data_IF_940883642607
#
_entry.id   IF_940883642607
#
_cell.length_a   1.000
_cell.length_b   1.000
_cell.length_c   1.000
_cell.angle_alpha   90.00
_cell.angle_beta   90.00
_cell.angle_gamma   90.00
#
_symmetry.space_group_name_H-M   'P 1'
#
loop_
_entity.id
_entity.type
_entity.pdbx_description
1 polymer ?
#
# COMPACT_ATOMS: atom_id res chain seq x y z
N UNK A 1 -16.69 4.98 1.75
CA UNK A 1 -17.62 4.67 3.08
C UNK A 1 -19.01 4.81 2.12
N UNK A 2 -19.27 5.56 1.54
CA UNK A 2 -20.71 5.08 0.45
C UNK A 2 -20.26 4.44 -0.41
N UNK A 3 -19.61 4.08 -0.52
CA UNK A 3 -19.59 2.59 -1.87
C UNK A 3 -19.68 1.11 -0.61
N UNK A 4 -18.65 0.83 0.05
CA UNK A 4 -18.56 -0.34 1.16
C UNK A 4 -17.83 0.36 2.52
N UNK A 5 -18.57 0.06 3.85
CA UNK A 5 -18.51 0.94 4.53
C UNK A 5 -17.39 0.39 5.01
N UNK A 6 -17.13 -1.25 5.23
CA UNK A 6 -16.08 -2.10 5.57
C UNK A 6 -15.01 -2.23 5.11
N UNK A 7 -14.84 -2.21 3.83
CA UNK A 7 -13.84 -2.27 2.37
C UNK A 7 -12.84 -1.04 2.90
N UNK A 8 -13.82 0.14 2.87
CA UNK A 8 -12.94 1.50 3.20
C UNK A 8 -12.56 1.44 4.90
N UNK A 9 -12.79 0.78 5.82
CA UNK A 9 -12.37 0.82 7.32
C UNK A 9 -11.25 -0.02 6.70
N UNK A 10 -11.08 -1.03 6.22
CA UNK A 10 -10.47 -2.30 6.18
C UNK A 10 -9.17 -1.65 5.39
N UNK A 11 -9.36 -0.40 4.25
CA UNK A 11 -8.20 -0.05 3.42
C UNK A 11 -7.48 0.94 4.18
N UNK A 12 -7.84 1.57 5.25
CA UNK A 12 -7.75 2.62 6.26
C UNK A 12 -6.38 2.19 7.43
N UNK A 13 -7.21 0.92 7.63
CA UNK A 13 -6.50 0.05 8.55
C UNK A 13 -5.60 -0.03 7.57
N UNK A 14 -5.57 -0.82 6.87
CA UNK A 14 -4.21 -1.39 6.01
C UNK A 14 -3.66 -0.42 6.17
N UNK A 15 -3.58 0.90 5.40
CA UNK A 15 -2.56 1.79 5.77
C UNK A 15 -1.86 2.45 6.46
N UNK A 16 -2.43 1.99 7.40
CA UNK A 16 -2.19 2.91 9.39
C UNK A 16 -0.97 1.51 9.62
N UNK A 17 -1.74 0.22 9.18
CA UNK A 17 -0.71 -0.99 9.30
C UNK A 17 1.01 -0.73 8.80
N UNK A 18 0.89 -0.91 7.32
CA UNK A 18 1.72 -0.14 6.77
C UNK A 18 2.56 0.98 6.93
N UNK A 19 1.93 2.00 7.27
CA UNK A 19 2.67 3.29 8.08
C UNK A 19 3.48 3.63 9.23
N UNK A 20 3.38 2.21 10.23
CA UNK A 20 3.80 1.48 11.29
C UNK A 20 5.00 0.73 11.17
N UNK A 21 4.93 -0.44 9.90
CA UNK A 21 6.26 -1.14 9.29
C UNK A 21 6.57 -0.19 8.75
N UNK A 22 6.49 0.89 7.84
CA UNK A 22 7.56 1.98 7.53
C UNK A 22 8.65 2.75 8.91
N UNK A 23 7.72 3.51 9.69
CA UNK A 23 8.60 4.06 10.59
C UNK A 23 9.19 3.16 11.58
N UNK A 24 8.95 2.21 11.74
CA UNK A 24 9.19 0.70 12.58
C UNK A 24 11.03 0.67 11.90
N UNK A 25 11.06 0.26 10.57
CA UNK A 25 11.85 0.53 9.70
C UNK A 25 13.19 1.10 9.29
N UNK A 26 12.58 2.53 9.55
CA UNK A 26 12.93 4.30 9.52
C UNK A 26 13.98 3.89 11.00
N UNK A 27 13.21 3.87 11.91
CA UNK A 27 13.94 3.82 13.52
C UNK A 27 14.96 2.20 13.37
N UNK A 28 14.77 1.35 12.70
CA UNK A 28 15.97 0.43 12.64
C UNK A 28 17.16 0.71 12.11
N UNK A 29 16.84 1.60 10.87
CA UNK A 29 17.98 2.41 10.04
C UNK A 29 18.81 3.40 11.09
N UNK A 30 17.73 4.29 11.69
CA UNK A 30 18.35 5.63 12.18
C UNK A 30 19.40 4.82 13.35
N UNK A 31 18.99 3.83 14.02
CA UNK A 31 20.13 3.41 15.43
C UNK A 31 21.07 2.97 14.95
N UNK A 32 20.87 2.17 13.14
CA UNK A 32 22.24 1.77 12.46
C UNK A 32 23.15 3.35 13.00
N UNK A 33 22.98 4.58 11.59
CA UNK A 33 23.56 5.44 11.33
C UNK A 33 23.61 6.10 12.90
N UNK A 34 23.19 6.02 14.22
CA UNK A 34 23.88 6.27 15.39
C UNK A 34 24.48 5.26 16.00
N UNK A 35 24.60 4.40 15.62
CA UNK A 35 25.78 3.34 16.42
C UNK A 35 27.19 3.29 15.59
N UNK A 36 27.26 3.54 13.96
CA UNK A 36 28.14 3.69 13.56
C UNK A 36 28.77 5.33 13.64
N UNK A 37 28.17 6.39 14.15
CA UNK A 37 28.58 7.64 14.47
C UNK A 37 29.11 7.60 16.39
N UNK A 38 28.54 6.73 16.47
CA UNK A 38 28.98 7.16 18.13
C UNK A 38 30.11 5.53 18.62
N UNK A 39 30.19 5.13 17.69
CA UNK A 39 31.08 3.93 17.52
C UNK A 39 32.81 3.92 17.67
N UNK A 40 33.29 4.78 16.28
CA UNK A 40 34.54 4.97 16.74
C UNK A 40 35.58 4.48 15.96
N UNK A 41 36.39 3.81 16.66
CA UNK A 41 37.17 2.59 16.77
C UNK A 41 36.49 1.24 16.70
N UNK A 42 35.72 1.19 17.60
CA UNK A 42 35.32 0.10 17.77
C UNK A 42 33.75 -0.60 16.85
N UNK A 43 33.42 0.28 15.75
CA UNK A 43 32.88 -0.13 15.13
C UNK A 43 32.50 -1.59 14.76
N UNK A 44 33.72 -2.60 14.76
CA UNK A 44 33.74 -3.85 14.62
C UNK A 44 33.00 -4.95 15.58
N UNK A 45 32.74 -4.13 16.84
CA UNK A 45 32.34 -4.64 17.50
C UNK A 45 30.84 -4.68 17.48
N UNK A 46 30.14 -4.28 17.24
CA UNK A 46 28.76 -3.64 16.69
C UNK A 46 27.95 -3.91 15.54
N UNK A 47 28.93 -4.91 14.52
CA UNK A 47 29.06 -6.00 13.53
C UNK A 47 27.07 -6.08 13.86
N UNK A 48 27.07 -7.60 14.84
CA UNK A 48 26.14 -8.07 15.19
C UNK A 48 25.08 -7.35 15.15
N UNK A 49 24.98 -6.28 16.22
CA UNK A 49 23.71 -5.36 16.22
C UNK A 49 23.56 -4.79 14.64
N UNK A 50 23.92 -4.66 14.30
CA UNK A 50 23.87 -3.31 12.93
C UNK A 50 22.86 -5.04 11.82
N UNK A 51 23.78 -5.74 12.07
CA UNK A 51 22.67 -6.83 11.29
C UNK A 51 21.27 -7.50 11.82
N UNK A 52 21.42 -7.19 13.09
CA UNK A 52 20.30 -7.60 13.66
C UNK A 52 18.99 -6.95 13.50
N UNK A 53 19.39 -5.43 13.27
CA UNK A 53 18.80 -3.89 13.13
C UNK A 53 18.38 -4.13 11.43
N UNK A 54 19.51 -4.81 11.09
CA UNK A 54 18.87 -4.28 9.82
C UNK A 54 17.96 -5.69 8.84
N UNK A 55 18.30 -6.66 9.70
CA UNK A 55 17.16 -7.71 9.37
C UNK A 55 16.01 -6.96 9.85
N UNK A 56 15.82 -6.23 10.79
CA UNK A 56 14.37 -5.83 11.49
C UNK A 56 13.87 -5.10 10.31
N UNK A 57 14.80 -4.11 9.44
CA UNK A 57 14.19 -3.06 8.45
C UNK A 57 13.70 -4.01 7.20
N UNK A 58 14.24 -4.90 7.09
CA UNK A 58 14.33 -6.15 6.06
C UNK A 58 13.13 -6.84 6.44
N UNK A 59 12.41 -7.25 7.25
CA UNK A 59 11.35 -7.91 7.50
C UNK A 59 9.80 -6.97 7.55
N UNK A 60 10.25 -5.39 7.59
CA UNK A 60 9.38 -4.59 7.95
C UNK A 60 8.86 -4.17 6.71
N UNK A 61 10.00 -4.04 5.86
CA UNK A 61 9.58 -3.63 4.25
C UNK A 61 8.82 -4.82 3.88
N UNK A 62 9.29 -6.27 4.02
CA UNK A 62 8.56 -7.70 3.54
C UNK A 62 7.30 -7.82 3.80
N UNK A 63 6.44 -7.14 5.37
CA UNK A 63 5.64 -7.23 6.03
C UNK A 63 4.84 -6.25 5.53
N UNK A 64 5.20 -4.37 5.78
CA UNK A 64 4.66 -3.42 5.56
C UNK A 64 4.41 -3.18 3.70
N UNK A 65 5.25 -2.77 3.25
CA UNK A 65 5.10 -2.30 1.73
C UNK A 65 5.07 -3.76 1.08
N UNK A 66 5.62 -5.15 1.46
CA UNK A 66 5.61 -6.17 0.73
C UNK A 66 3.91 -6.77 0.74
N UNK A 67 3.87 -7.22 1.42
CA UNK A 67 2.59 -7.63 2.16
C UNK A 67 1.34 -6.89 2.51
N UNK A 68 0.84 -5.86 3.30
CA UNK A 68 0.30 -4.75 3.76
C UNK A 68 -0.62 -4.18 2.72
N UNK A 69 0.71 -3.76 2.02
CA UNK A 69 0.26 -2.93 0.39
C UNK A 69 -0.72 -3.59 -0.54
N UNK A 70 -0.03 -4.62 -0.81
CA UNK A 70 -0.85 -5.62 -1.66
C UNK A 70 -1.95 -6.12 -1.44
N UNK A 71 -2.55 -6.62 0.38
CA UNK A 71 -4.06 -6.44 0.45
C UNK A 71 -4.38 -5.15 0.49
N UNK A 72 -4.30 -4.11 0.86
CA UNK A 72 -4.81 -3.05 1.25
C UNK A 72 -4.84 -1.73 -0.37
N UNK A 73 -3.83 -1.54 -0.51
CA UNK A 73 -3.76 -0.69 -1.73
C UNK A 73 -4.04 -1.60 -3.03
N UNK A 74 -3.38 -2.43 -3.00
CA UNK A 74 -3.75 -3.50 -4.29
C UNK A 74 -4.98 -4.24 -4.59
N UNK A 75 -5.93 -5.07 -3.63
CA UNK A 75 -6.93 -5.63 -3.72
C UNK A 75 -8.29 -5.00 -3.57
N UNK A 76 -8.19 -4.19 -1.97
CA UNK A 76 -9.12 -3.39 -1.90
C UNK A 76 -9.40 -2.24 -2.63
N UNK A 77 -8.32 -1.27 -2.69
CA UNK A 77 -8.31 -0.14 -3.21
C UNK A 77 -8.47 -0.02 -4.35
N UNK A 78 -8.04 -1.01 -5.09
CA UNK A 78 -8.27 -1.83 -6.47
C UNK A 78 -9.40 -1.85 -6.69
N UNK A 79 -10.36 -2.64 -6.36
CA UNK A 79 -11.70 -3.16 -6.29
C UNK A 79 -12.49 -2.05 -5.92
N UNK A 80 -12.56 -0.88 -5.38
CA UNK A 80 -13.31 0.06 -4.68
C UNK A 80 -13.35 1.04 -5.95
N UNK A 81 -12.02 0.88 -6.57
CA UNK A 81 -11.95 1.97 -7.77
C UNK A 81 -12.53 1.14 -8.92
N UNK A 82 -11.98 -0.11 -9.46
CA UNK A 82 -12.89 -0.61 -10.25
C UNK A 82 -14.23 -0.19 -10.24
N UNK A 83 -15.19 -0.57 -8.98
CA UNK A 83 -16.13 -0.96 -9.12
C UNK A 83 -16.99 1.13 -8.88
N UNK A 84 -16.06 1.56 -8.61
CA UNK A 84 -16.47 3.06 -8.34
C UNK A 84 -16.57 3.47 -10.14
N UNK A 85 -15.99 3.45 -10.74
CA UNK A 85 -14.98 3.26 -12.14
C UNK A 85 -14.35 4.95 -12.27
N UNK A 86 -14.05 5.56 -10.89
CA UNK A 86 -13.39 6.15 -10.67
C UNK A 86 -12.20 6.75 -11.72
N UNK A 87 -11.55 5.35 -11.46
CA UNK A 87 -10.02 5.42 -12.60
C UNK A 87 -10.35 4.30 -13.35
N UNK A 88 -9.32 4.11 -15.11
CA UNK A 88 -10.01 3.81 -15.98
C UNK A 88 -10.13 2.22 -15.66
N UNK A 89 -10.52 1.17 -16.52
CA UNK A 89 -10.53 -0.21 -15.36
C UNK A 89 -9.56 -1.07 -15.61
N UNK A 90 -8.71 -1.07 -16.67
CA UNK A 90 -7.55 -1.53 -17.11
C UNK A 90 -6.55 -1.06 -16.17
N UNK A 91 -6.84 0.01 -15.37
CA UNK A 91 -5.58 0.68 -13.83
C UNK A 91 -5.70 0.03 -12.97
N UNK A 92 -6.99 0.28 -12.60
CA UNK A 92 -7.79 -0.70 -11.03
C UNK A 92 -7.52 -1.97 -11.62
N UNK A 93 -7.60 -2.93 -12.57
CA UNK A 93 -7.25 -4.52 -12.37
C UNK A 93 -5.65 -4.96 -11.98
N UNK A 94 -4.72 -4.06 -12.54
CA UNK A 94 -3.81 -4.10 -11.97
C UNK A 94 -3.59 -4.23 -10.42
N UNK A 95 -4.22 -3.47 -9.85
CA UNK A 95 -4.14 -3.51 -8.38
C UNK A 95 -4.62 -4.44 -8.07
N UNK A 96 -6.05 -4.88 -8.72
CA UNK A 96 -6.74 -6.29 -8.11
C UNK A 96 -5.94 -7.65 -8.30
N UNK A 97 -5.19 -7.62 -8.94
CA UNK A 97 -4.39 -8.79 -9.76
C UNK A 97 -3.13 -8.56 -9.08
N UNK A 98 -2.49 -7.21 -8.93
CA UNK A 98 -1.54 -7.33 -8.09
C UNK A 98 -1.00 -7.38 -7.07
N UNK A 99 -1.90 -6.92 -6.11
CA UNK A 99 -2.31 -6.91 -4.81
C UNK A 99 -1.92 -8.47 -4.43
N UNK A 100 -2.23 -9.24 -4.78
CA UNK A 100 -3.06 -10.53 -4.47
C UNK A 100 -1.60 -11.61 -4.97
N UNK A 101 -0.57 -11.31 -5.87
CA UNK A 101 0.39 -11.49 -6.62
C UNK A 101 1.53 -10.79 -5.56
N UNK A 102 1.94 -9.80 -5.04
CA UNK A 102 2.49 -9.24 -4.12
C UNK A 102 2.50 -9.84 -2.85
N UNK A 103 1.00 -10.41 -2.33
CA UNK A 103 0.82 -10.69 -0.63
C UNK A 103 0.98 -12.21 -0.81
N UNK A 104 0.90 -13.14 -2.08
CA UNK A 104 1.32 -14.44 -2.36
C UNK A 104 3.33 -14.68 -2.47
N UNK A 105 3.47 -13.48 -3.36
CA UNK A 105 5.24 -13.34 -3.21
C UNK A 105 5.84 -13.19 -1.87
N UNK A 106 5.02 -12.49 -0.83
CA UNK A 106 5.62 -12.50 0.33
C UNK A 106 5.28 -13.22 1.39
N UNK A 107 4.14 -13.94 1.30
CA UNK A 107 4.21 -15.63 1.78
C UNK A 107 5.42 -16.52 1.42
N UNK A 108 5.57 -16.38 0.08
CA UNK A 108 6.92 -17.27 -0.38
C UNK A 108 8.16 -17.00 0.25
N UNK A 109 8.53 -15.58 0.27
CA UNK A 109 9.43 -14.91 1.22
C UNK A 109 9.24 -15.66 2.82
N UNK A 110 8.29 -15.52 3.13
CA UNK A 110 8.05 -15.89 4.45
C UNK A 110 8.63 -17.24 4.82
N UNK A 111 8.49 -18.18 4.17
CA UNK A 111 8.49 -19.64 4.42
C UNK A 111 9.78 -20.04 3.68
N UNK A 112 10.75 -19.00 3.14
CA UNK A 112 12.12 -19.56 2.73
C UNK A 112 12.07 -20.25 1.38
N UNK A 113 10.48 -20.11 0.66
CA UNK A 113 10.54 -20.70 -1.04
C UNK A 113 12.03 -19.71 -1.78
N UNK A 114 12.41 -18.42 -1.43
CA UNK A 114 13.29 -17.63 -2.46
C UNK A 114 13.43 -16.30 -1.65
N UNK A 115 14.40 -16.06 -2.01
CA UNK A 115 14.82 -14.55 -1.12
C UNK A 115 14.01 -13.56 -1.48
N UNK A 116 14.10 -12.87 -0.41
CA UNK A 116 13.31 -11.32 -0.71
C UNK A 116 14.66 -10.63 -1.58
N UNK A 117 13.45 -9.96 -2.13
CA UNK A 117 13.94 -8.97 -3.34
C UNK A 117 14.35 -10.08 -4.72
N UNK A 118 14.75 -11.32 -4.50
CA UNK A 118 14.67 -12.30 -5.52
C UNK A 118 13.83 -11.88 -7.19
N UNK A 119 13.97 -12.34 -8.20
CA UNK A 119 13.40 -12.53 -8.83
C UNK A 119 11.94 -12.82 -9.12
N UNK A 120 11.71 -14.04 -8.55
CA UNK A 120 10.21 -14.54 -8.10
C UNK A 120 9.41 -12.90 -7.31
N UNK A 121 9.86 -12.67 -6.58
CA UNK A 121 9.24 -11.17 -5.94
C UNK A 121 9.38 -10.17 -6.43
N UNK A 122 10.37 -10.04 -7.38
CA UNK A 122 10.55 -8.53 -8.20
C UNK A 122 9.39 -9.05 -9.02
N UNK A 123 9.32 -9.91 -9.90
CA UNK A 123 8.37 -10.15 -11.03
C UNK A 123 6.83 -10.04 -10.72
N UNK A 124 6.15 -10.71 -9.34
CA UNK A 124 5.10 -10.33 -8.91
C UNK A 124 4.57 -9.21 -8.90
N UNK A 125 5.51 -8.56 -7.80
CA UNK A 125 5.40 -6.94 -7.70
C UNK A 125 5.20 -5.96 -8.80
N UNK A 126 5.73 -6.35 -10.05
CA UNK A 126 5.55 -5.22 -11.01
C UNK A 126 4.09 -4.54 -11.14
N UNK A 127 3.03 -5.21 -11.20
CA UNK A 127 1.52 -4.89 -11.83
C UNK A 127 1.19 -3.96 -10.34
N UNK A 128 1.63 -4.27 -9.00
CA UNK A 128 1.35 -3.12 -7.84
C UNK A 128 2.16 -2.09 -8.16
N UNK A 129 3.20 -2.09 -8.45
CA UNK A 129 4.16 -1.20 -8.87
C UNK A 129 3.40 -0.37 -9.59
N UNK A 130 2.89 -0.46 -11.18
CA UNK A 130 2.08 0.06 -12.34
C UNK A 130 0.92 0.57 -11.41
N UNK A 131 -0.16 -0.19 -10.67
CA UNK A 131 -1.03 -0.12 -10.21
C UNK A 131 -0.57 1.89 -9.38
N UNK A 132 0.35 1.37 -8.33
CA UNK A 132 0.52 2.52 -7.17
C UNK A 132 0.75 3.81 -8.03
N UNK A 133 2.27 3.68 -9.50
CA UNK A 133 2.16 4.48 -9.78
C UNK A 133 0.86 5.43 -10.28
N UNK A 134 0.11 4.82 -11.26
CA UNK A 134 -1.01 5.14 -11.91
C UNK A 134 -2.35 5.97 -10.67
N UNK A 135 -2.11 5.72 -9.45
CA UNK A 135 -2.76 5.85 -8.51
C UNK A 135 -2.27 7.49 -7.99
N UNK A 136 -1.13 7.67 -8.20
CA UNK A 136 -0.30 9.41 -8.24
C UNK A 136 -0.44 9.92 -9.54
N UNK A 137 -0.05 9.15 -10.33
CA UNK A 137 -0.21 10.33 -12.14
C UNK A 137 -1.56 10.65 -12.75
N UNK A 138 -2.38 9.19 -12.80
CA UNK A 138 -3.63 9.67 -13.28
C UNK A 138 -4.53 10.72 -12.33
N UNK A 139 -4.72 10.30 -11.63
CA UNK A 139 -5.90 11.69 -10.91
C UNK A 139 -5.12 12.94 -10.96
N UNK A 140 -4.16 12.80 -10.97
CA UNK A 140 -3.02 14.59 -10.93
C UNK A 140 -3.34 14.85 -12.07
N UNK A 141 -3.20 13.91 -13.34
CA UNK A 141 -3.15 15.04 -14.84
C UNK A 141 -4.68 14.80 -15.28
N UNK A 142 -5.24 13.83 -14.98
CA UNK A 142 -6.71 13.55 -15.99
C UNK A 142 -7.84 14.39 -14.85
N UNK A 143 -7.82 13.70 -13.28
CA UNK A 143 -8.95 14.10 -12.60
C UNK A 143 -9.31 12.46 -12.17
N UNK A 144 -10.04 12.29 -11.62
CA UNK A 144 -11.19 10.97 -11.40
C UNK A 144 -12.14 11.50 -12.35
N UNK A 145 -12.38 10.20 -12.48
CA UNK A 145 -13.79 9.97 -13.97
C UNK A 145 -15.13 10.31 -13.39
N UNK A 146 -16.07 10.82 -14.05
CA UNK A 146 -17.18 10.94 -13.12
C UNK A 146 -18.25 9.38 -12.74
N UNK A 147 -18.42 9.44 -11.50
CA UNK A 147 -18.77 8.54 -10.98
C UNK A 147 -20.68 8.47 -10.47
N UNK A 148 -21.37 8.08 -10.81
CA UNK A 148 -22.64 8.00 -10.31
C UNK A 148 -22.68 7.81 -8.36
N UNK A 149 -21.19 7.55 -8.36
CA UNK A 149 -21.68 7.46 -6.44
C UNK A 149 -20.86 9.33 -5.96
N UNK A 150 -20.27 9.92 -6.98
CA UNK A 150 -19.77 10.91 -6.96
C UNK A 150 -21.63 12.30 -7.57
N UNK A 151 -21.82 11.90 -8.50
CA UNK A 151 -22.88 12.72 -8.97
C UNK A 151 -23.91 12.73 -8.47
N UNK A 152 -24.53 11.87 -7.31
CA UNK A 152 -25.47 12.11 -6.38
C UNK A 152 -25.26 13.28 -5.22
N UNK A 153 -24.30 13.83 -5.05
CA UNK A 153 -24.01 14.85 -3.99
C UNK A 153 -24.36 16.20 -5.06
N UNK A 154 -24.55 16.56 -6.63
CA UNK A 154 -25.23 17.46 -7.17
C UNK A 154 -26.22 17.44 -6.97
N UNK A 155 -27.28 16.96 -6.73
CA UNK A 155 -28.75 16.83 -6.67
C UNK A 155 -28.86 18.04 -5.62
N UNK A 156 -30.00 18.67 -6.04
CA UNK A 156 -30.77 19.46 -4.59
C UNK A 156 -31.39 18.55 -4.36
N UNK A 157 -31.35 18.95 -2.37
CA UNK A 157 -32.87 17.60 -2.01
C UNK A 157 -33.98 18.39 -2.01
N UNK A 158 -34.77 18.82 -2.99
CA UNK A 158 -35.85 18.71 -3.21
C UNK A 158 -36.95 18.97 -2.26
N UNK A 159 -36.71 19.53 -1.10
CA UNK A 159 -37.42 19.30 0.22
C UNK A 159 -39.42 19.10 -0.18
N UNK A 160 -40.29 18.04 -0.03
CA UNK A 160 -41.63 17.92 -0.69
C UNK A 160 -42.35 18.92 -0.34
N UNK A 161 -42.12 20.20 0.43
CA UNK A 161 -42.49 21.08 1.30
C UNK A 161 -42.50 22.12 -0.09
N UNK A 162 -41.81 22.36 -1.54
CA UNK A 162 -42.07 23.08 -2.57
C UNK A 162 -42.80 22.52 -3.75
N UNK A 163 -42.94 21.45 -3.90
CA UNK A 163 -43.86 20.75 -4.19
C UNK A 163 -46.21 20.87 -4.21
N UNK A 164 -46.01 21.86 -3.44
CA UNK A 164 -47.33 21.91 -2.48
C UNK A 164 -48.05 23.36 -2.71
N UNK A 165 -47.14 24.17 -3.95
CA UNK A 165 -48.14 25.28 -4.09
C UNK A 165 -48.15 25.31 -5.92
#
# INVERSE_FOLDING_TARGET
KRQHEILTFSYVAARIMESVFIAVGILAVLAIVTLRHDAGADAASLGGLAESLAAIKDWTFNLGPGFVVGIGNGLILGYLMLRSGLMPRGLALLGVIGGPLQTLAGIGVLFDLYDAGGPVQSIATIPEIIWELSLGIYPLIWGFRSSPIVAEEGRPVLHPAVLAR
#
